data_IF_481394248216
#
_entry.id   IF_481394248216
#
_cell.length_a   1.000
_cell.length_b   1.000
_cell.length_c   1.000
_cell.angle_alpha   90.00
_cell.angle_beta   90.00
_cell.angle_gamma   90.00
#
_symmetry.space_group_name_H-M   'P 1'
#
loop_
_entity.id
_entity.type
_entity.pdbx_description
1 polymer ?
#
# COMPACT_ATOMS: atom_id res chain seq x y z
N UNK A 1 16.60 -15.68 2.39
CA UNK A 1 16.57 -14.86 3.10
C UNK A 1 15.77 -13.54 1.37
N UNK A 2 14.45 -12.68 2.50
CA UNK A 2 13.67 -12.01 1.21
C UNK A 2 14.14 -10.56 1.03
N UNK A 3 15.09 -10.93 -0.02
CA UNK A 3 16.21 -9.25 -0.59
C UNK A 3 14.93 -8.32 -0.86
N UNK A 4 15.21 -7.42 0.49
CA UNK A 4 14.63 -6.10 0.36
C UNK A 4 15.03 -5.33 -1.12
N UNK A 5 14.49 -5.40 -2.01
CA UNK A 5 14.78 -4.67 -3.49
C UNK A 5 14.84 -3.09 -2.73
N UNK A 6 15.46 -2.51 -3.46
CA UNK A 6 16.11 -0.87 -3.25
C UNK A 6 15.17 -0.09 -3.66
N UNK A 7 13.85 -0.78 -4.56
CA UNK A 7 13.00 0.32 -5.11
C UNK A 7 11.71 -0.14 -4.71
N UNK A 8 11.33 -1.10 -3.87
CA UNK A 8 10.11 -1.41 -3.05
C UNK A 8 9.59 0.40 -2.53
N UNK A 9 8.82 1.09 -2.77
CA UNK A 9 8.18 2.20 -2.12
C UNK A 9 6.80 2.24 -1.56
N UNK A 10 6.98 1.98 -0.45
CA UNK A 10 5.52 2.21 0.58
C UNK A 10 4.86 3.81 0.89
N UNK A 11 3.82 4.29 0.04
CA UNK A 11 3.32 5.37 0.13
C UNK A 11 2.23 5.97 1.18
N UNK A 12 1.78 6.19 2.22
CA UNK A 12 1.01 6.24 2.38
C UNK A 12 -0.12 7.63 2.28
N UNK A 13 -1.30 7.34 1.72
CA UNK A 13 -1.79 8.71 0.86
C UNK A 13 -3.08 8.58 1.98
N UNK A 14 -4.22 9.74 1.86
CA UNK A 14 -5.55 9.74 1.55
C UNK A 14 -5.76 9.40 1.04
N UNK A 15 -7.25 8.71 1.06
CA UNK A 15 -8.12 7.69 -0.06
C UNK A 15 -8.96 8.78 -0.66
N UNK A 16 -9.10 9.04 -2.13
CA UNK A 16 -9.54 10.13 -2.74
C UNK A 16 -11.36 9.31 -2.57
N UNK A 17 -11.91 10.86 -2.54
CA UNK A 17 -13.27 10.30 -2.58
C UNK A 17 -13.29 9.68 -4.23
N UNK A 18 -14.19 8.36 -3.77
CA UNK A 18 -14.69 7.74 -5.16
C UNK A 18 -13.77 6.38 -5.04
N UNK A 19 -12.57 6.66 -4.66
CA UNK A 19 -11.76 5.24 -4.76
C UNK A 19 -12.12 4.22 -4.45
N UNK A 20 -11.81 3.03 -5.44
CA UNK A 20 -12.58 1.77 -5.59
C UNK A 20 -11.17 0.74 -5.63
N UNK A 21 -10.17 0.95 -5.56
CA UNK A 21 -9.11 0.13 -5.05
C UNK A 21 -8.86 -0.84 -3.96
N UNK A 22 -8.85 -2.37 -3.81
CA UNK A 22 -8.63 -3.28 -3.75
C UNK A 22 -7.55 -3.61 -2.69
N UNK A 23 -7.68 -3.65 -1.56
CA UNK A 23 -6.62 -4.56 -0.67
C UNK A 23 -6.28 -5.41 -0.79
N UNK A 24 -4.60 -5.71 -1.32
CA UNK A 24 -4.05 -7.17 -1.86
C UNK A 24 -3.53 -7.87 -0.39
N UNK A 25 -3.88 -7.19 0.78
CA UNK A 25 -3.49 -7.95 2.09
C UNK A 25 -4.97 -8.58 2.53
N UNK A 26 -5.98 -8.20 2.24
CA UNK A 26 -7.49 -8.65 2.75
C UNK A 26 -8.46 -9.23 1.44
N UNK A 27 -8.13 -8.59 0.58
CA UNK A 27 -9.07 -8.32 -0.85
C UNK A 27 -10.32 -8.00 -0.70
N UNK A 28 -10.44 -6.86 0.25
CA UNK A 28 -11.79 -6.18 -0.01
C UNK A 28 -11.48 -4.56 -0.19
N UNK A 29 -12.57 -3.94 -0.90
CA UNK A 29 -12.43 -2.42 -1.09
C UNK A 29 -11.43 -1.80 0.01
N UNK A 30 -10.73 -0.97 -0.65
CA UNK A 30 -10.20 0.38 0.41
C UNK A 30 -11.87 1.37 0.10
N UNK A 31 -12.37 1.53 1.11
CA UNK A 31 -13.72 2.38 1.02
C UNK A 31 -13.29 3.74 1.53
N UNK A 32 -13.22 5.51 0.52
CA UNK A 32 -12.95 5.99 1.21
C UNK A 32 -14.37 6.30 2.15
N UNK A 33 -14.11 6.54 3.63
CA UNK A 33 -15.15 7.18 4.75
C UNK A 33 -14.30 8.61 5.04
N UNK A 34 -15.33 9.29 5.05
CA UNK A 34 -15.31 10.80 4.66
C UNK A 34 -15.30 11.36 6.20
N UNK A 35 -15.87 11.20 7.38
CA UNK A 35 -15.56 10.68 8.46
C UNK A 35 -14.26 10.20 9.27
N UNK A 36 -13.70 9.73 8.64
CA UNK A 36 -12.16 8.86 9.34
C UNK A 36 -11.09 9.24 8.96
N UNK A 37 -10.92 10.39 7.38
CA UNK A 37 -9.93 10.43 7.18
C UNK A 37 -9.19 9.17 6.28
N UNK A 38 -9.92 8.22 6.13
CA UNK A 38 -9.21 6.96 5.37
C UNK A 38 -7.63 7.09 5.05
N UNK A 39 -6.38 6.30 5.23
CA UNK A 39 -5.84 6.40 4.53
C UNK A 39 -5.77 5.25 3.88
N UNK A 40 -4.95 5.20 2.53
CA UNK A 40 -4.46 3.81 2.17
C UNK A 40 -2.85 3.94 1.70
N UNK A 41 -2.70 2.82 1.46
CA UNK A 41 -0.94 2.46 1.50
C UNK A 41 -0.46 1.92 -0.04
N UNK A 42 0.44 2.77 -0.44
CA UNK A 42 0.25 2.52 -1.91
C UNK A 42 1.66 2.00 -2.03
N UNK A 43 1.87 0.59 -2.20
CA UNK A 43 3.14 0.01 -2.05
C UNK A 43 3.61 -0.46 -4.33
N UNK A 44 4.77 0.11 -4.29
CA UNK A 44 5.51 -0.22 -5.56
C UNK A 44 6.04 -1.32 -5.30
N UNK A 45 5.90 -2.46 -6.18
CA UNK A 45 6.32 -3.28 -6.30
C UNK A 45 7.45 -3.78 -7.46
N UNK A 46 8.85 -3.75 -7.41
CA UNK A 46 10.05 -3.83 -7.81
C UNK A 46 10.45 -5.75 -8.74
N UNK A 47 10.29 -5.64 -9.08
CA UNK A 47 11.15 -7.51 -9.55
C UNK A 47 12.17 -6.96 -10.50
N UNK A 48 13.27 -7.93 -10.10
CA UNK A 48 14.52 -7.55 -11.29
C UNK A 48 15.36 -5.81 -11.59
N UNK A 49 14.91 -4.78 -10.38
CA UNK A 49 14.63 -3.72 -10.53
C UNK A 49 13.94 -2.85 -11.40
N UNK A 50 13.38 -3.50 -12.03
CA UNK A 50 12.14 -3.32 -13.02
C UNK A 50 10.44 -3.15 -11.79
N UNK A 51 10.19 -1.65 -12.22
CA UNK A 51 8.83 -1.79 -12.09
C UNK A 51 7.67 -3.04 -12.74
N UNK A 52 7.27 -3.67 -11.43
CA UNK A 52 6.07 -4.58 -11.41
C UNK A 52 4.97 -4.41 -11.58
N UNK A 53 4.58 -4.06 -10.51
CA UNK A 53 3.08 -2.95 -9.80
C UNK A 53 3.02 -2.58 -9.08
N UNK A 54 1.48 -1.83 -8.98
CA UNK A 54 1.68 -1.34 -7.89
C UNK A 54 0.88 -2.05 -6.93
N UNK A 55 0.73 -2.23 -5.84
CA UNK A 55 -0.32 -2.93 -4.78
C UNK A 55 -0.92 -1.88 -3.94
N UNK A 56 -2.09 -1.69 -3.77
CA UNK A 56 -2.86 -1.22 -2.51
C UNK A 56 -3.22 -1.96 -1.46
N UNK A 57 -2.89 -1.45 0.11
CA UNK A 57 -3.46 -2.10 1.29
C UNK A 57 -3.86 -1.05 2.35
N UNK A 58 -4.72 -1.45 2.81
CA UNK A 58 -5.40 -0.81 4.02
C UNK A 58 -3.98 -0.37 5.29
N UNK A 59 -4.02 0.75 5.47
CA UNK A 59 -2.98 1.28 6.80
C UNK A 59 -2.63 -0.14 7.67
N UNK A 60 -3.76 -0.44 8.30
CA UNK A 60 -4.24 -1.82 9.11
C UNK A 60 -3.33 -3.14 8.61
N UNK A 61 -3.69 -3.52 7.13
CA UNK A 61 -3.29 -4.24 6.97
C UNK A 61 -1.83 -4.12 6.37
N UNK A 62 -1.04 -3.53 5.85
CA UNK A 62 0.13 -3.28 5.47
C UNK A 62 0.59 -3.15 6.82
N UNK A 63 0.41 -2.35 8.02
CA UNK A 63 1.45 -2.50 9.33
C UNK A 63 1.58 -4.41 9.99
N UNK A 64 0.11 -5.22 9.89
CA UNK A 64 0.08 -6.44 10.25
C UNK A 64 0.67 -7.25 9.84
N UNK A 65 1.16 -7.18 8.14
CA UNK A 65 1.32 -7.62 7.32
C UNK A 65 3.26 -7.73 7.62
N UNK A 66 3.73 -7.08 8.80
CA UNK A 66 5.30 -6.45 8.73
C UNK A 66 5.53 -5.85 7.60
N UNK A 67 5.00 -4.53 6.89
CA UNK A 67 5.30 -3.89 6.21
C UNK A 67 6.44 -4.51 4.74
N UNK A 68 5.75 -5.37 4.34
CA UNK A 68 6.56 -6.37 3.15
C UNK A 68 7.49 -5.50 2.17
N UNK A 69 6.77 -4.56 1.78
CA UNK A 69 7.76 -3.49 0.92
C UNK A 69 8.08 -2.33 1.31
N UNK A 70 8.72 -2.73 2.59
CA UNK A 70 9.65 -1.59 2.99
C UNK A 70 8.75 -0.41 3.97
N UNK A 71 9.46 0.20 4.54
CA UNK A 71 9.09 1.54 5.93
C UNK A 71 7.98 2.69 5.18
N UNK A 72 7.05 2.66 5.00
CA UNK A 72 5.67 3.57 5.08
C UNK A 72 6.09 4.87 4.27
N UNK A 73 6.61 5.60 3.79
CA UNK A 73 6.64 7.21 3.54
C UNK A 73 5.21 7.97 3.70
N UNK A 74 5.05 9.33 4.72
CA UNK A 74 3.91 9.82 4.02
C UNK A 74 4.56 11.15 3.47
N UNK A 75 3.35 11.00 2.15
CA UNK A 75 3.71 11.92 1.31
C UNK A 75 2.29 13.28 1.32
#
# INVERSE_FOLDING_TARGET
MPQVVRGTRAVRRPVPQGSTVMCAGCATMVKFAAKVRRHQIIANVYVDDRWNRVEHYHPECYASAGEPHGAVRES
#
